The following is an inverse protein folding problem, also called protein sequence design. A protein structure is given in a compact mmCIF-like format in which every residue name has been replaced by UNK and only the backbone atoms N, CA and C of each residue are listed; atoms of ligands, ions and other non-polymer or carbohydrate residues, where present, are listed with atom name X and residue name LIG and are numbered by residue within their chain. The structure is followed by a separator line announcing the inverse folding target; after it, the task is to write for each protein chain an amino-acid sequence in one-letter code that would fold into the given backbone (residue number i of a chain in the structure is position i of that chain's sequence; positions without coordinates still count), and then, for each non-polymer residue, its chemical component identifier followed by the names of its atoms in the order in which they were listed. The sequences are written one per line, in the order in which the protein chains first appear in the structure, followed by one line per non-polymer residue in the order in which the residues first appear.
data_IF_277155341980
#
_entry.id   IF_277155341980
#
_cell.length_a   1.000
_cell.length_b   1.000
_cell.length_c   1.000
_cell.angle_alpha   90.00
_cell.angle_beta   90.00
_cell.angle_gamma   90.00
#
_symmetry.space_group_name_H-M   'P 1'
#
loop_
_entity.id
_entity.type
_entity.pdbx_description
1 polymer ?
#
# COMPACT_ATOMS: atom_id res chain seq x y z
N UNK A 1 -16.58 -17.18 -8.10
CA UNK A 1 -14.82 -16.96 -7.58
C UNK A 1 -14.90 -15.66 -7.45
N UNK A 2 -14.70 -15.68 -6.33
CA UNK A 2 -14.07 -14.25 -6.22
C UNK A 2 -12.53 -13.71 -6.19
N UNK A 3 -12.41 -13.01 -7.49
CA UNK A 3 -10.61 -12.64 -7.63
C UNK A 3 -10.89 -11.89 -7.42
N UNK A 4 -9.90 -11.96 -5.81
CA UNK A 4 -9.31 -10.63 -4.58
C UNK A 4 -8.33 -9.87 -5.67
N UNK A 5 -8.37 -8.63 -5.67
CA UNK A 5 -7.77 -7.66 -6.22
C UNK A 5 -5.84 -8.03 -6.29
N UNK A 6 -5.49 -8.87 -5.59
CA UNK A 6 -4.09 -9.22 -5.26
C UNK A 6 -3.83 -10.52 -6.72
N UNK A 7 -5.06 -10.84 -6.84
CA UNK A 7 -4.77 -11.94 -7.87
C UNK A 7 -4.99 -11.13 -9.80
N UNK A 8 -5.33 -9.76 -9.47
CA UNK A 8 -5.44 -9.35 -10.70
C UNK A 8 -3.82 -8.51 -10.93
N UNK A 9 -3.34 -8.15 -9.74
CA UNK A 9 -1.89 -7.55 -10.04
C UNK A 9 -0.74 -7.96 -10.07
N UNK A 10 0.41 -7.67 -10.56
CA UNK A 10 1.63 -8.39 -10.54
C UNK A 10 1.92 -8.52 -8.90
N UNK A 11 2.64 -9.59 -8.37
CA UNK A 11 3.17 -9.75 -7.30
C UNK A 11 3.79 -8.55 -6.10
N UNK A 12 3.14 -7.92 -5.32
CA UNK A 12 3.89 -7.72 -4.37
C UNK A 12 3.48 -5.97 -4.72
N UNK A 13 2.37 -6.02 -5.23
CA UNK A 13 1.89 -4.49 -5.73
C UNK A 13 0.88 -4.19 -4.78
N UNK A 14 0.25 -5.10 -4.35
CA UNK A 14 -1.12 -4.85 -3.15
C UNK A 14 -0.86 -5.41 -1.87
N UNK A 15 -1.50 -4.97 -1.26
CA UNK A 15 -1.77 -5.38 0.31
C UNK A 15 -2.80 -4.94 1.10
N UNK A 16 -3.93 -5.47 1.19
CA UNK A 16 -4.93 -5.25 1.74
C UNK A 16 -4.74 -5.85 3.20
N UNK A 17 -4.76 -4.42 4.06
CA UNK A 17 -4.75 -4.77 6.03
C UNK A 17 -6.18 -4.33 6.66
N UNK A 18 -7.08 -4.90 6.81
CA UNK A 18 -8.55 -4.99 7.10
C UNK A 18 -8.82 -5.71 8.42
N UNK A 19 -8.67 -5.54 9.37
CA UNK A 19 -8.90 -6.28 10.65
C UNK A 19 -9.93 -6.40 10.36
N UNK A 20 -11.31 -7.56 10.75
CA UNK A 20 -12.00 -7.96 11.33
C UNK A 20 -12.91 -7.20 12.59
N UNK A 21 -13.66 -6.84 12.51
CA UNK A 21 -14.01 -6.29 13.97
C UNK A 21 -14.84 -7.22 14.57
N UNK A 22 -15.04 -7.26 15.71
CA UNK A 22 -15.75 -8.39 16.51
C UNK A 22 -17.30 -7.88 16.66
N UNK A 23 -17.26 -6.04 16.58
CA UNK A 23 -18.49 -5.60 16.47
C UNK A 23 -19.04 -4.64 15.80
N UNK A 24 -19.65 -4.32 15.65
CA UNK A 24 -20.15 -2.84 14.55
C UNK A 24 -20.06 -1.70 15.38
N UNK A 25 -18.74 -1.10 15.05
CA UNK A 25 -18.72 0.46 15.75
C UNK A 25 -19.17 1.37 14.88
N UNK A 26 -19.78 2.60 15.18
CA UNK A 26 -20.44 3.61 14.66
C UNK A 26 -18.93 4.84 14.09
N UNK A 27 -18.88 5.35 13.11
CA UNK A 27 -18.20 6.25 12.92
C UNK A 27 -18.06 7.59 14.25
N UNK A 28 -18.72 8.02 14.81
CA UNK A 28 -19.02 8.86 16.31
C UNK A 28 -18.47 8.08 17.03
N UNK A 29 -18.34 6.78 17.51
CA UNK A 29 -18.04 6.37 18.59
C UNK A 29 -16.70 6.65 19.64
N UNK A 30 -16.70 7.26 20.63
CA UNK A 30 -15.60 7.66 21.21
C UNK A 30 -15.54 7.08 23.03
N UNK A 31 -16.33 5.98 22.96
CA UNK A 31 -16.19 4.95 24.34
C UNK A 31 -14.90 4.56 24.66
N UNK A 32 -14.44 4.66 25.42
CA UNK A 32 -13.28 4.08 25.60
C UNK A 32 -12.93 2.02 25.55
N UNK A 33 -14.15 1.81 26.01
CA UNK A 33 -13.99 0.55 25.86
C UNK A 33 -14.29 -0.09 24.07
N UNK A 34 -15.02 0.37 23.42
CA UNK A 34 -15.44 -0.21 22.22
C UNK A 34 -14.01 0.61 21.41
N UNK A 35 -12.99 1.65 21.91
CA UNK A 35 -12.18 1.64 21.25
C UNK A 35 -10.81 1.08 21.48
N UNK A 36 -10.93 0.23 23.06
CA UNK A 36 -9.63 -0.34 23.23
C UNK A 36 -10.39 -2.02 22.75
N UNK A 37 -11.62 -2.13 22.72
CA UNK A 37 -12.19 -3.72 21.76
C UNK A 37 -11.03 -3.38 20.01
N UNK A 38 -11.87 -2.28 19.62
CA UNK A 38 -11.16 -2.67 18.51
C UNK A 38 -9.53 -2.32 18.04
N UNK A 39 -8.82 -1.58 19.13
CA UNK A 39 -7.45 -2.07 19.34
C UNK A 39 -6.90 -3.81 19.36
N UNK A 40 -7.42 -4.14 20.24
CA UNK A 40 -7.31 -5.45 20.75
C UNK A 40 -7.63 -6.29 19.27
N UNK A 41 -9.03 -6.57 18.52
CA UNK A 41 -8.78 -6.62 17.11
C UNK A 41 -7.91 -6.36 15.98
N UNK A 42 -7.53 -4.92 16.21
CA UNK A 42 -6.60 -4.79 15.64
C UNK A 42 -5.12 -5.57 15.68
N UNK A 43 -4.79 -5.73 16.95
CA UNK A 43 -3.19 -6.60 16.97
C UNK A 43 -3.51 -7.84 17.43
N UNK A 44 -4.74 -8.33 17.53
CA UNK A 44 -5.14 -10.16 17.29
C UNK A 44 -4.98 -10.33 15.23
N UNK A 45 -5.50 -8.97 14.87
CA UNK A 45 -5.42 -9.43 13.14
C UNK A 45 -3.85 -9.39 12.82
N UNK A 46 -3.36 -8.07 13.14
CA UNK A 46 -1.72 -7.88 13.04
C UNK A 46 -0.76 -9.49 13.22
N UNK A 47 -0.77 -9.95 14.93
CA UNK A 47 -0.31 -10.92 15.03
C UNK A 47 -0.31 -12.02 13.64
N UNK A 48 -1.92 -12.81 13.84
CA UNK A 48 -2.32 -13.83 12.71
C UNK A 48 -1.83 -13.17 11.21
N UNK A 49 -1.56 -12.34 10.62
CA UNK A 49 -0.89 -11.51 9.56
C UNK A 49 0.85 -10.87 9.87
N UNK A 50 1.47 -11.60 10.49
CA UNK A 50 2.71 -10.79 10.76
C UNK A 50 3.54 -11.58 8.95
N UNK A 51 3.45 -12.40 8.47
CA UNK A 51 3.94 -12.66 7.54
C UNK A 51 3.76 -11.98 6.22
N UNK A 52 2.25 -11.49 6.44
CA UNK A 52 2.07 -10.48 5.06
C UNK A 52 2.71 -8.74 5.70
N UNK A 53 2.96 -8.94 6.70
CA UNK A 53 3.16 -7.49 7.41
C UNK A 53 4.97 -7.19 7.13
N UNK A 54 5.72 -8.35 7.52
CA UNK A 54 7.01 -8.83 7.08
C UNK A 54 7.23 -8.34 5.81
N UNK A 55 5.94 -9.28 4.84
CA UNK A 55 6.82 -8.88 3.43
C UNK A 55 6.34 -7.71 2.86
N UNK A 56 5.25 -6.85 3.31
CA UNK A 56 5.16 -5.55 2.80
C UNK A 56 6.20 -4.40 2.96
N UNK A 57 6.66 -4.33 4.67
CA UNK A 57 7.58 -3.92 5.15
C UNK A 57 8.95 -4.21 4.02
N UNK A 58 9.20 -5.24 4.14
CA UNK A 58 10.18 -5.81 3.43
C UNK A 58 10.02 -4.65 2.24
N UNK A 59 9.63 -5.35 0.81
CA UNK A 59 9.36 -4.65 -0.26
C UNK A 59 9.32 -2.95 -0.25
N UNK A 60 8.36 -2.67 1.03
CA UNK A 60 8.44 -1.05 0.97
C UNK A 60 9.93 -0.32 1.60
N UNK A 61 10.58 -1.29 2.17
CA UNK A 61 12.32 -0.76 2.77
C UNK A 61 13.15 -1.19 1.90
N UNK A 62 12.84 -1.81 0.42
CA UNK A 62 13.65 -1.89 -0.27
C UNK A 62 14.19 -0.76 -1.55
N UNK A 63 15.65 -0.41 -1.06
CA UNK A 63 16.32 0.55 -2.03
C UNK A 63 16.11 0.09 -3.47
N UNK A 64 15.99 1.53 -4.11
CA UNK A 64 15.78 1.52 -5.49
C UNK A 64 17.55 1.42 -5.89
N UNK A 65 17.31 0.35 -6.94
CA UNK A 65 18.90 -0.56 -7.67
C UNK A 65 19.12 0.95 -8.65
N UNK A 66 20.65 0.98 -8.43
CA UNK A 66 21.03 1.98 -9.27
C UNK A 66 20.58 2.34 -10.91
N UNK A 67 19.97 0.74 -11.52
CA UNK A 67 19.54 1.35 -12.75
C UNK A 67 18.06 1.74 -12.42
N UNK A 68 17.56 1.39 -11.72
CA UNK A 68 16.11 2.22 -11.62
C UNK A 68 15.93 3.03 -11.00
N UNK A 69 16.82 3.78 -10.08
CA UNK A 69 16.82 5.21 -10.14
C UNK A 69 17.29 6.06 -11.40
N UNK A 70 18.33 5.43 -12.19
CA UNK A 70 18.46 6.19 -13.55
C UNK A 70 17.17 6.64 -14.25
N UNK A 71 16.74 4.62 -14.64
CA UNK A 71 15.76 4.83 -15.42
C UNK A 71 14.51 6.04 -14.97
N UNK A 72 14.26 5.92 -13.43
CA UNK A 72 13.38 7.14 -13.03
C UNK A 72 13.65 8.56 -13.12
N UNK A 73 14.78 8.80 -12.91
CA UNK A 73 15.26 10.15 -13.28
C UNK A 73 14.95 9.97 -15.08
N UNK A 74 15.35 9.48 -15.93
CA UNK A 74 14.97 9.14 -17.09
C UNK A 74 13.82 9.98 -17.71
N UNK A 75 13.06 8.82 -17.23
CA UNK A 75 11.44 9.17 -16.57
C UNK A 75 10.39 10.76 -16.53
N UNK A 76 10.96 10.62 -14.87
CA UNK A 76 10.97 12.09 -14.59
C UNK A 76 11.05 13.20 -15.63
N UNK A 77 12.76 13.52 -16.00
CA UNK A 77 13.42 14.84 -17.13
C UNK A 77 11.56 14.03 -18.60
N UNK A 78 11.93 13.06 -19.03
CA UNK A 78 10.69 13.06 -20.10
C UNK A 78 9.59 13.58 -20.16
N UNK A 79 9.05 13.14 -18.70
CA UNK A 79 7.61 13.76 -18.55
C UNK A 79 7.87 15.28 -18.13
N UNK A 80 8.49 15.75 -17.14
CA UNK A 80 8.75 16.85 -17.23
C UNK A 80 9.10 18.39 -18.84
N UNK A 81 9.85 17.61 -19.46
CA UNK A 81 9.96 17.84 -20.89
C UNK A 81 8.97 18.29 -21.85
N UNK A 82 7.75 17.29 -21.58
CA UNK A 82 6.64 16.91 -22.48
C UNK A 82 5.72 17.76 -22.62
N UNK A 83 5.31 18.66 -23.73
CA UNK A 83 4.52 19.52 -23.87
C UNK A 83 5.45 20.99 -23.67
N UNK A 84 6.90 20.91 -23.54
CA UNK A 84 7.53 22.55 -23.75
C UNK A 84 8.07 22.31 -25.30
N UNK A 85 7.89 23.85 -25.55
CA UNK A 85 7.39 23.92 -27.23
C UNK A 85 8.54 24.02 -28.26
N UNK A 86 9.98 23.74 -27.15
CA UNK A 86 11.04 23.09 -28.17
C UNK A 86 11.05 21.61 -28.58
N UNK A 87 10.19 20.72 -28.20
CA UNK A 87 9.92 19.20 -28.21
C UNK A 87 8.49 19.05 -28.77
N UNK A 88 7.63 19.95 -29.49
CA UNK A 88 6.60 19.57 -30.51
C UNK A 88 7.25 18.43 -31.24
N UNK A 89 5.75 17.21 -30.39
CA UNK A 89 5.82 16.14 -31.86
C UNK A 89 5.92 16.84 -33.15
N UNK A 90 6.84 16.56 -33.87
CA UNK A 90 6.28 17.03 -35.34
C UNK A 90 6.32 15.55 -36.08
#
# INVERSE_FOLDING_TARGET
VHTMLDALLPPDTYFRFNPFMSEDVVLDENRKEKLNQLQMDGTRYLERNEPKLKRAALILGQEKGMLQKASDWFKLKADMYDGLPLISKL
#
